data_IF_222892575015
#
_entry.id   IF_222892575015
#
_cell.length_a   1.000
_cell.length_b   1.000
_cell.length_c   1.000
_cell.angle_alpha   90.00
_cell.angle_beta   90.00
_cell.angle_gamma   90.00
#
_symmetry.space_group_name_H-M   'P 1'
#
loop_
_entity.id
_entity.type
_entity.pdbx_description
1 polymer ?
#
# COMPACT_ATOMS: atom_id res chain seq x y z
N UNK A 1 -6.68 2.74 14.19
CA UNK A 1 -7.79 2.05 14.13
C UNK A 1 -8.89 2.52 14.32
N UNK A 2 -9.34 3.62 14.71
CA UNK A 2 -10.48 4.02 15.04
C UNK A 2 -10.51 4.47 13.54
N UNK A 3 -9.89 5.16 12.55
CA UNK A 3 -9.79 5.90 11.40
C UNK A 3 -9.87 4.63 10.10
N UNK A 4 -9.41 3.36 10.38
CA UNK A 4 -9.67 1.90 9.62
C UNK A 4 -11.03 1.74 10.15
N UNK A 5 -11.39 1.71 11.16
CA UNK A 5 -12.48 0.82 11.37
C UNK A 5 -14.26 2.41 10.39
N UNK A 6 -13.52 3.63 10.52
CA UNK A 6 -14.29 4.68 9.60
C UNK A 6 -14.54 4.03 8.55
N UNK A 7 -13.18 3.62 7.66
CA UNK A 7 -13.12 3.44 6.34
C UNK A 7 -14.40 2.15 5.88
N UNK A 8 -14.06 1.04 7.26
CA UNK A 8 -14.83 -0.08 6.80
C UNK A 8 -15.92 0.28 7.16
N UNK A 9 -16.72 1.25 7.68
CA UNK A 9 -18.07 1.45 7.86
C UNK A 9 -18.36 2.15 6.51
N UNK A 10 -17.91 2.21 5.70
CA UNK A 10 -18.46 3.20 4.59
C UNK A 10 -18.15 2.42 3.22
N UNK A 11 -17.77 1.03 3.55
CA UNK A 11 -17.36 -0.14 2.81
C UNK A 11 -16.39 0.71 1.86
N UNK A 12 -15.58 1.03 2.32
CA UNK A 12 -14.05 1.74 1.38
C UNK A 12 -13.39 0.79 1.75
N UNK A 13 -12.37 0.51 0.28
CA UNK A 13 -11.15 -0.72 0.75
C UNK A 13 -10.07 -0.11 1.67
N UNK A 14 -9.33 -0.22 2.11
CA UNK A 14 -8.49 0.07 2.94
C UNK A 14 -6.75 -0.96 2.19
N UNK A 15 -6.32 -0.26 1.45
CA UNK A 15 -4.70 -0.68 0.67
C UNK A 15 -3.52 -0.56 1.65
N UNK A 16 -2.73 -1.41 1.92
CA UNK A 16 -1.71 -1.00 2.66
C UNK A 16 -0.91 -1.47 1.75
N UNK A 17 0.62 -0.44 1.36
CA UNK A 17 1.34 -0.75 0.56
C UNK A 17 2.91 -0.35 1.69
N UNK A 18 3.71 -1.52 2.31
CA UNK A 18 4.81 -1.88 2.29
C UNK A 18 6.16 -1.00 1.88
N UNK A 19 6.72 -0.30 2.45
CA UNK A 19 7.62 -0.18 2.03
C UNK A 19 8.76 -0.50 2.29
N UNK A 20 10.54 -0.09 2.38
CA UNK A 20 11.43 -0.87 2.57
C UNK A 20 12.01 0.13 3.93
N UNK A 21 12.50 -0.15 5.22
CA UNK A 21 11.57 -1.12 5.76
C UNK A 21 10.08 -0.85 6.39
N UNK A 22 9.37 -1.94 6.98
CA UNK A 22 8.71 -1.58 7.52
C UNK A 22 8.69 -2.56 8.64
N UNK A 23 8.62 -2.09 9.85
CA UNK A 23 8.64 -2.84 11.13
C UNK A 23 7.99 -2.16 12.51
N UNK A 24 7.69 -2.68 13.29
CA UNK A 24 7.68 -2.48 15.03
C UNK A 24 6.10 -2.15 14.90
N UNK A 25 5.69 -1.15 15.53
CA UNK A 25 4.17 -0.92 15.79
C UNK A 25 3.64 -0.34 14.76
N UNK A 26 4.48 -0.09 13.25
CA UNK A 26 3.47 -0.25 11.74
C UNK A 26 2.31 -1.91 11.36
N UNK A 27 3.83 -2.79 11.66
CA UNK A 27 3.24 -3.92 11.10
C UNK A 27 2.40 -4.66 12.13
N UNK A 28 2.80 -4.45 13.47
CA UNK A 28 2.06 -4.71 14.41
C UNK A 28 0.37 -4.23 14.77
N UNK A 29 -0.20 -3.47 13.94
CA UNK A 29 -1.31 -2.33 14.23
C UNK A 29 -1.94 -2.45 12.56
N UNK A 30 -1.92 -0.88 12.38
CA UNK A 30 -2.60 -0.64 11.18
C UNK A 30 -2.48 -1.04 10.04
N UNK A 31 -1.09 -1.50 9.65
CA UNK A 31 -0.19 -1.95 8.33
C UNK A 31 -0.67 -3.64 8.46
N UNK A 32 -1.20 -4.17 9.16
CA UNK A 32 -2.09 -5.51 8.64
C UNK A 32 -3.49 -5.65 8.91
N UNK A 33 -3.99 -4.13 9.24
CA UNK A 33 -5.57 -4.52 8.83
C UNK A 33 -5.42 -3.94 7.28
N UNK A 34 -4.97 -3.85 6.46
CA UNK A 34 -5.19 -3.96 5.24
C UNK A 34 -6.42 -4.86 4.57
N UNK A 35 -7.40 -4.56 3.60
CA UNK A 35 -8.15 -5.25 3.28
C UNK A 35 -6.92 -6.32 1.99
N UNK A 36 -5.67 -5.17 1.55
CA UNK A 36 -5.10 -5.81 0.77
C UNK A 36 -3.57 -5.43 0.95
N UNK A 37 -2.52 -6.10 0.70
CA UNK A 37 -1.34 -5.92 1.82
C UNK A 37 -0.57 -6.15 0.31
N UNK A 38 0.24 -5.02 0.19
CA UNK A 38 1.16 -4.66 -0.87
C UNK A 38 2.47 -4.51 -0.82
N UNK A 39 3.43 -5.28 -1.39
CA UNK A 39 5.30 -4.90 -0.72
C UNK A 39 5.64 -4.44 -1.91
N UNK A 40 6.85 -3.67 -1.65
CA UNK A 40 7.98 -3.48 -3.22
C UNK A 40 8.91 -4.72 -2.81
N UNK A 41 9.45 -4.97 -3.90
CA UNK A 41 9.90 -6.23 -3.80
C UNK A 41 11.44 -5.98 -2.86
N UNK A 42 12.31 -6.87 -2.46
CA UNK A 42 12.98 -7.12 -1.78
C UNK A 42 12.78 -5.89 -0.08
N UNK A 43 11.81 -5.21 -0.09
CA UNK A 43 11.71 -4.74 1.30
C UNK A 43 11.72 -5.55 2.42
N UNK A 44 12.04 -5.40 3.48
CA UNK A 44 12.10 -5.85 4.93
C UNK A 44 10.91 -5.42 5.63
N UNK A 45 9.99 -6.81 5.87
CA UNK A 45 9.27 -6.57 6.47
C UNK A 45 8.91 -7.21 7.95
N UNK A 46 8.41 -6.90 8.75
CA UNK A 46 8.51 -7.69 9.75
C UNK A 46 8.07 -6.63 10.67
N UNK A 47 8.42 -7.54 12.95
CA UNK A 47 7.97 -6.80 13.92
C UNK A 47 9.82 -6.54 14.40
N UNK A 48 11.00 -7.06 14.37
CA UNK A 48 11.68 -6.60 14.80
C UNK A 48 12.96 -6.90 13.34
N UNK A 49 13.74 -6.68 13.66
CA UNK A 49 14.84 -6.11 12.63
C UNK A 49 15.84 -7.38 12.61
N UNK A 50 15.94 -7.90 11.43
CA UNK A 50 17.19 -9.26 11.46
C UNK A 50 18.17 -9.52 13.20
N UNK A 51 18.98 -8.33 12.84
CA UNK A 51 20.15 -8.20 13.73
C UNK A 51 19.41 -8.53 15.52
N UNK A 52 18.38 -7.90 15.69
CA UNK A 52 17.96 -8.14 16.68
C UNK A 52 16.98 -9.56 16.92
N UNK A 53 16.71 -9.88 16.34
CA UNK A 53 16.01 -11.27 16.30
C UNK A 53 17.29 -12.43 16.14
N UNK A 54 18.05 -12.04 16.15
CA UNK A 54 19.69 -13.07 15.86
C UNK A 54 19.77 -12.75 17.32
N UNK A 55 19.95 -11.79 17.23
CA UNK A 55 21.11 -11.27 18.69
C UNK A 55 20.41 -12.38 20.29
N UNK A 56 18.65 -11.95 20.01
CA UNK A 56 17.91 -12.57 21.01
C UNK A 56 18.14 -14.09 21.14
N UNK A 57 17.70 -14.89 19.52
CA UNK A 57 17.85 -16.26 20.13
C UNK A 57 19.01 -17.11 19.83
N UNK A 58 20.54 -16.11 19.75
CA UNK A 58 21.81 -16.85 19.32
C UNK A 58 22.41 -17.31 18.22
N UNK A 59 21.15 -17.45 17.12
CA UNK A 59 21.13 -18.09 16.22
C UNK A 59 21.06 -17.07 14.54
N UNK A 60 21.08 -17.80 13.49
CA UNK A 60 21.89 -16.73 12.16
C UNK A 60 20.19 -17.47 11.55
N UNK A 61 19.75 -15.91 10.86
CA UNK A 61 18.51 -15.91 10.18
C UNK A 61 18.70 -16.68 8.73
N UNK A 62 17.38 -17.77 8.28
CA UNK A 62 18.04 -17.81 6.71
C UNK A 62 18.08 -16.65 6.00
N UNK A 63 18.86 -16.66 5.05
CA UNK A 63 18.83 -15.74 3.34
C UNK A 63 17.66 -15.65 3.18
N UNK A 64 16.95 -14.36 3.10
CA UNK A 64 16.17 -13.63 2.66
C UNK A 64 14.78 -13.23 3.78
N UNK A 65 15.36 -13.77 4.73
CA UNK A 65 14.13 -13.86 5.87
C UNK A 65 13.44 -12.63 6.30
N UNK A 66 12.58 -12.21 6.11
CA UNK A 66 11.67 -11.04 6.63
C UNK A 66 11.85 -10.13 4.80
N UNK A 67 12.22 -10.90 3.99
CA UNK A 67 11.54 -9.81 2.93
C UNK A 67 10.03 -10.13 2.53
N UNK A 68 9.61 -9.18 1.55
CA UNK A 68 9.06 -9.56 0.73
C UNK A 68 7.99 -10.50 0.29
N UNK A 69 8.82 -11.42 -0.43
CA UNK A 69 8.80 -12.43 -1.30
C UNK A 69 8.99 -13.75 0.32
N UNK A 70 9.83 -13.41 1.16
CA UNK A 70 9.46 -14.34 1.69
C UNK A 70 8.18 -14.40 2.43
N UNK A 71 7.85 -13.18 2.78
CA UNK A 71 6.25 -12.88 4.08
C UNK A 71 5.51 -13.66 3.16
N UNK A 72 5.20 -13.06 1.34
CA UNK A 72 4.44 -13.56 0.66
C UNK A 72 4.30 -14.58 0.60
N UNK A 73 5.30 -15.68 0.53
CA UNK A 73 5.29 -16.97 0.62
C UNK A 73 5.15 -17.92 1.75
N UNK A 74 4.63 -17.17 2.64
CA UNK A 74 4.01 -17.54 4.44
C UNK A 74 3.08 -16.82 4.73
N UNK A 75 2.31 -16.42 3.08
CA UNK A 75 0.76 -15.63 3.52
C UNK A 75 0.23 -14.12 4.09
N UNK A 76 1.65 -13.79 4.64
CA UNK A 76 1.94 -12.57 4.91
C UNK A 76 1.29 -11.55 4.49
N UNK A 77 1.26 -11.04 2.98
CA UNK A 77 0.99 -10.32 2.02
C UNK A 77 0.58 -10.91 1.03
N UNK A 78 -0.36 -10.14 0.17
CA UNK A 78 -1.05 -10.41 -1.05
C UNK A 78 -0.27 -10.38 -2.24
N UNK A 79 0.40 -9.58 -2.28
CA UNK A 79 1.28 -8.99 -3.62
C UNK A 79 2.57 -8.61 -2.86
N UNK A 80 3.86 -8.48 -4.13
CA UNK A 80 4.98 -8.16 -4.45
C UNK A 80 4.50 -7.14 -6.13
N UNK A 81 4.97 -6.23 -5.73
CA UNK A 81 4.72 -4.98 -6.55
C UNK A 81 5.84 -4.21 -7.26
N UNK A 82 6.72 -3.65 -7.83
CA UNK A 82 7.85 -2.81 -7.91
C UNK A 82 6.68 -1.88 -8.52
N UNK A 83 7.30 -0.31 -7.89
CA UNK A 83 6.64 0.88 -7.31
C UNK A 83 6.48 1.04 -8.94
N UNK A 84 6.90 0.88 -10.23
CA UNK A 84 7.10 1.07 -11.62
C UNK A 84 5.40 0.85 -11.77
N UNK A 85 5.17 -0.44 -11.05
CA UNK A 85 3.56 -0.91 -11.59
C UNK A 85 2.48 -0.47 -10.36
N UNK A 86 2.96 -0.11 -9.88
CA UNK A 86 2.09 -0.01 -8.24
C UNK A 86 0.80 0.32 -8.36
N UNK A 87 0.84 2.03 -9.07
CA UNK A 87 -0.02 2.78 -9.37
C UNK A 87 -0.97 1.46 -10.85
N UNK A 88 -0.73 1.02 -11.31
CA UNK A 88 -1.93 0.22 -12.15
C UNK A 88 -2.34 -0.83 -11.13
N UNK A 89 -1.67 -1.10 -10.50
CA UNK A 89 -2.27 -2.58 -9.93
C UNK A 89 -3.05 -1.39 -8.75
N UNK A 90 -2.85 -0.50 -8.21
CA UNK A 90 -3.71 -0.07 -7.00
C UNK A 90 -4.95 0.21 -7.82
N UNK A 91 -4.99 1.14 -8.72
CA UNK A 91 -5.82 1.20 -9.69
C UNK A 91 -7.19 0.26 -10.34
N UNK A 92 -6.55 -0.87 -10.63
CA UNK A 92 -7.62 -2.37 -11.04
C UNK A 92 -7.74 -2.46 -9.81
N UNK A 93 -7.23 -2.73 -8.71
CA UNK A 93 -7.44 -3.43 -7.11
C UNK A 93 -8.48 -2.41 -6.70
N UNK A 94 -8.74 -0.79 -6.83
CA UNK A 94 -9.85 -0.36 -6.36
C UNK A 94 -10.56 -0.33 -7.42
N UNK A 95 -10.54 -0.62 -8.62
CA UNK A 95 -12.10 -0.52 -9.70
C UNK A 95 -13.09 -2.05 -9.45
N UNK A 96 -11.93 -3.22 -8.81
CA UNK A 96 -12.25 -4.13 -8.44
C UNK A 96 -13.30 -4.42 -7.71
N UNK A 97 -12.96 -3.66 -6.36
CA UNK A 97 -13.29 -3.84 -4.70
C UNK A 97 -14.03 -2.65 -4.66
N UNK A 98 -14.31 -1.94 -5.38
CA UNK A 98 -15.73 -0.96 -5.64
C UNK A 98 -16.44 -1.42 -6.72
N UNK A 99 -16.93 -1.83 -7.57
CA UNK A 99 -17.10 -2.73 -8.52
C UNK A 99 -17.30 -1.67 -9.65
N UNK A 100 -16.59 -0.74 -10.06
CA UNK A 100 -16.64 0.36 -10.45
C UNK A 100 -16.15 -0.16 -12.07
N UNK A 101 -16.53 0.54 -12.87
CA UNK A 101 -15.57 -0.14 -14.68
C UNK A 101 -14.65 1.25 -14.67
N UNK A 102 -13.56 0.58 -15.13
CA UNK A 102 -12.60 1.49 -15.47
C UNK A 102 -12.95 2.77 -16.14
N UNK A 103 -12.22 3.97 -14.97
CA UNK A 103 -12.42 5.28 -15.71
C UNK A 103 -11.24 5.18 -16.57
N UNK A 104 -11.01 5.31 -17.98
CA UNK A 104 -10.20 5.56 -18.58
C UNK A 104 -9.86 6.70 -18.19
N UNK A 105 -8.26 6.19 -18.02
CA UNK A 105 -7.32 8.11 -17.65
C UNK A 105 -7.44 9.18 -19.17
N UNK A 106 -7.95 8.61 -19.99
CA UNK A 106 -8.45 9.65 -20.98
C UNK A 106 -9.20 10.57 -20.20
N UNK A 107 -10.46 10.36 -19.37
CA UNK A 107 -11.03 11.47 -19.22
C UNK A 107 -11.05 12.13 -18.38
N UNK A 108 -9.70 11.72 -17.35
CA UNK A 108 -10.00 12.46 -16.14
C UNK A 108 -8.01 13.48 -16.61
N UNK A 109 -8.14 13.45 -17.97
CA UNK A 109 -6.60 13.96 -18.61
C UNK A 109 -7.56 15.43 -19.57
N UNK A 110 -8.76 15.30 -19.39
CA UNK A 110 -9.88 16.00 -20.38
C UNK A 110 -10.39 17.33 -19.43
N UNK A 111 -10.59 16.90 -17.76
CA UNK A 111 -11.62 17.79 -16.87
C UNK A 111 -10.29 18.48 -16.49
N UNK A 112 -9.06 18.18 -16.54
CA UNK A 112 -8.03 19.93 -16.54
C UNK A 112 -7.45 20.41 -17.26
N UNK A 113 -8.02 20.09 -18.60
CA UNK A 113 -8.27 21.60 -19.62
C UNK A 113 -9.08 22.36 -19.60
N UNK A 114 -9.67 22.61 -18.59
CA UNK A 114 -10.21 23.95 -18.17
C UNK A 114 -9.89 24.95 -18.33
N UNK A 115 -9.67 26.15 -19.33
CA UNK A 115 -9.55 27.31 -19.86
C UNK A 115 -8.92 28.37 -18.68
N UNK A 116 -7.95 28.53 -18.97
CA UNK A 116 -7.03 29.52 -18.07
C UNK A 116 -7.54 30.75 -17.38
N UNK A 117 -8.34 31.19 -18.47
CA UNK A 117 -8.85 32.46 -18.63
C UNK A 117 -10.28 32.82 -17.73
N UNK A 118 -10.18 31.81 -16.85
CA UNK A 118 -11.70 32.48 -15.60
C UNK A 118 -11.73 32.91 -14.46
N UNK A 119 -10.32 33.13 -14.28
CA UNK A 119 -9.82 33.91 -12.93
C UNK A 119 -10.24 35.14 -13.34
N UNK A 120 -11.14 36.12 -13.32
CA UNK A 120 -11.59 37.32 -13.32
C UNK A 120 -11.91 37.29 -11.81
N UNK A 121 -10.83 37.89 -11.19
CA UNK A 121 -11.00 38.48 -9.75
C UNK A 121 -12.32 39.84 -10.15
N UNK A 122 -13.40 39.71 -9.55
CA UNK A 122 -13.76 41.10 -9.44
C UNK A 122 -13.13 41.78 -8.25
N UNK A 123 -12.80 42.44 -8.51
CA UNK A 123 -12.37 43.67 -7.51
C UNK A 123 -13.57 44.99 -7.72
N UNK A 124 -14.64 45.34 -6.63
CA UNK A 124 -14.70 46.33 -6.22
C UNK A 124 -15.14 45.93 -4.59
#
# INVERSE_FOLDING_TARGET
>A
VVAVNEIKKNNLPYIVVFTNPSYGGVTASFGMLGDIQIAEPKSQIGFAGKRVIEQTIGETLPEGFQTAEYIKNHGGIDLVVSRKDLRDTIGTLITILLKKNKVTLAEATNENQEDPQKITWAAS
#
